data_IF_761384927450
#
_entry.id   IF_761384927450
#
_cell.length_a   1.000
_cell.length_b   1.000
_cell.length_c   1.000
_cell.angle_alpha   90.00
_cell.angle_beta   90.00
_cell.angle_gamma   90.00
#
_symmetry.space_group_name_H-M   'P 1'
#
loop_
_entity.id
_entity.type
_entity.pdbx_description
1 polymer ?
2 polymer ?
3 non-polymer ?
4 water ?
#
# COMPACT_ATOMS: atom_id res chain seq x y z
N UNK A 1 -16.62 -17.57 7.27
CA UNK A 1 -16.62 -16.14 6.84
C UNK A 1 -18.02 -15.63 6.74
N UNK A 2 -18.25 -14.39 7.21
CA UNK A 2 -19.60 -13.84 7.23
C UNK A 2 -20.15 -13.60 5.83
N UNK A 3 -19.28 -13.59 4.82
CA UNK A 3 -19.68 -13.35 3.44
C UNK A 3 -19.83 -14.63 2.64
N UNK A 4 -19.68 -15.78 3.31
CA UNK A 4 -19.67 -17.05 2.63
C UNK A 4 -20.98 -17.41 1.96
N UNK A 5 -22.11 -16.91 2.48
CA UNK A 5 -23.40 -17.20 1.86
C UNK A 5 -23.74 -16.26 0.70
N UNK A 6 -22.97 -15.21 0.45
CA UNK A 6 -23.30 -14.27 -0.61
C UNK A 6 -22.58 -14.59 -1.91
N UNK A 7 -23.32 -14.47 -3.02
CA UNK A 7 -22.74 -14.68 -4.34
C UNK A 7 -21.53 -13.78 -4.58
N UNK A 8 -20.55 -14.31 -5.33
CA UNK A 8 -19.39 -13.50 -5.68
C UNK A 8 -19.78 -12.21 -6.40
N UNK A 9 -20.68 -12.31 -7.40
CA UNK A 9 -21.05 -11.10 -8.15
C UNK A 9 -21.74 -10.07 -7.25
N UNK A 10 -22.55 -10.55 -6.31
CA UNK A 10 -23.21 -9.68 -5.36
C UNK A 10 -22.22 -8.95 -4.47
N UNK A 11 -21.19 -9.67 -4.01
CA UNK A 11 -20.14 -9.04 -3.22
C UNK A 11 -19.41 -7.96 -4.01
N UNK A 12 -19.15 -8.21 -5.30
CA UNK A 12 -18.48 -7.19 -6.10
C UNK A 12 -19.40 -5.98 -6.28
N UNK A 13 -20.67 -6.23 -6.60
CA UNK A 13 -21.64 -5.14 -6.74
C UNK A 13 -21.75 -4.31 -5.46
N UNK A 14 -21.75 -4.97 -4.31
CA UNK A 14 -21.87 -4.24 -3.05
C UNK A 14 -20.58 -3.52 -2.69
N UNK A 15 -19.41 -4.07 -3.03
CA UNK A 15 -18.17 -3.33 -2.85
C UNK A 15 -18.20 -1.99 -3.61
N UNK A 16 -18.75 -2.00 -4.84
CA UNK A 16 -18.87 -0.76 -5.62
C UNK A 16 -19.85 0.22 -4.99
N UNK A 17 -20.98 -0.28 -4.49
CA UNK A 17 -21.93 0.56 -3.76
C UNK A 17 -21.29 1.17 -2.50
N UNK A 18 -20.54 0.37 -1.74
CA UNK A 18 -19.91 0.86 -0.51
C UNK A 18 -18.88 1.93 -0.82
N UNK A 19 -18.11 1.76 -1.91
CA UNK A 19 -17.23 2.83 -2.36
C UNK A 19 -18.01 4.13 -2.63
N UNK A 20 -19.15 4.04 -3.32
CA UNK A 20 -19.92 5.26 -3.59
C UNK A 20 -20.42 5.88 -2.30
N UNK A 21 -20.72 5.06 -1.30
CA UNK A 21 -21.19 5.50 0.00
C UNK A 21 -20.06 5.90 0.93
N UNK A 22 -18.80 5.78 0.48
CA UNK A 22 -17.62 5.98 1.35
C UNK A 22 -17.70 5.12 2.61
N UNK A 23 -18.14 3.88 2.43
CA UNK A 23 -18.21 2.88 3.49
C UNK A 23 -17.10 1.84 3.29
N UNK A 24 -15.87 2.23 3.66
CA UNK A 24 -14.73 1.46 3.18
C UNK A 24 -14.51 0.21 3.98
N UNK A 25 -14.89 0.21 5.25
CA UNK A 25 -14.86 -1.01 6.05
C UNK A 25 -15.77 -2.06 5.45
N UNK A 26 -16.98 -1.65 5.07
CA UNK A 26 -17.88 -2.55 4.37
C UNK A 26 -17.25 -3.03 3.06
N UNK A 27 -16.69 -2.08 2.30
CA UNK A 27 -16.08 -2.39 1.01
C UNK A 27 -15.00 -3.45 1.17
N UNK A 28 -14.18 -3.32 2.21
CA UNK A 28 -13.10 -4.28 2.44
C UNK A 28 -13.65 -5.66 2.80
N UNK A 29 -14.70 -5.68 3.61
CA UNK A 29 -15.30 -6.95 3.99
C UNK A 29 -15.90 -7.66 2.79
N UNK A 30 -16.56 -6.90 1.91
CA UNK A 30 -17.13 -7.47 0.68
C UNK A 30 -16.02 -8.03 -0.22
N UNK A 31 -14.94 -7.26 -0.42
CA UNK A 31 -13.85 -7.76 -1.28
C UNK A 31 -13.09 -8.92 -0.64
N UNK A 32 -12.93 -8.94 0.69
CA UNK A 32 -12.39 -10.12 1.34
C UNK A 32 -13.27 -11.33 1.04
N UNK A 33 -14.59 -11.16 1.15
CA UNK A 33 -15.51 -12.24 0.82
C UNK A 33 -15.33 -12.72 -0.60
N UNK A 34 -15.18 -11.77 -1.53
CA UNK A 34 -14.98 -12.10 -2.94
C UNK A 34 -13.69 -12.88 -3.15
N UNK A 35 -12.59 -12.44 -2.53
CA UNK A 35 -11.34 -13.18 -2.66
C UNK A 35 -11.49 -14.60 -2.12
N UNK A 36 -12.18 -14.77 -0.99
CA UNK A 36 -12.32 -16.10 -0.38
C UNK A 36 -13.18 -17.05 -1.20
N UNK A 37 -13.84 -16.57 -2.26
CA UNK A 37 -14.51 -17.49 -3.17
C UNK A 37 -13.52 -18.36 -3.90
N UNK A 38 -12.25 -17.95 -3.96
CA UNK A 38 -11.20 -18.79 -4.47
C UNK A 38 -10.85 -18.56 -5.92
N UNK A 39 -11.62 -17.75 -6.63
CA UNK A 39 -11.28 -17.47 -8.01
C UNK A 39 -10.32 -16.28 -8.07
N UNK A 40 -9.53 -16.24 -9.14
CA UNK A 40 -8.67 -15.09 -9.38
C UNK A 40 -9.52 -13.84 -9.57
N UNK A 41 -8.88 -12.69 -9.41
CA UNK A 41 -9.54 -11.40 -9.51
C UNK A 41 -9.16 -10.72 -10.82
N UNK A 42 -10.14 -10.06 -11.42
CA UNK A 42 -9.90 -9.28 -12.61
C UNK A 42 -9.15 -7.99 -12.26
N UNK A 43 -8.73 -7.26 -13.30
CA UNK A 43 -8.05 -5.99 -13.05
C UNK A 43 -8.92 -5.06 -12.21
N UNK A 44 -10.19 -4.90 -12.60
CA UNK A 44 -11.07 -4.02 -11.86
C UNK A 44 -11.26 -4.50 -10.43
N UNK A 45 -11.35 -5.82 -10.23
CA UNK A 45 -11.58 -6.37 -8.90
C UNK A 45 -10.36 -6.19 -8.01
N UNK A 46 -9.17 -6.33 -8.58
CA UNK A 46 -7.94 -6.04 -7.83
C UNK A 46 -7.91 -4.59 -7.39
N UNK A 47 -8.36 -3.69 -8.26
CA UNK A 47 -8.37 -2.28 -7.90
C UNK A 47 -9.35 -2.03 -6.77
N UNK A 48 -10.49 -2.71 -6.80
CA UNK A 48 -11.46 -2.51 -5.73
C UNK A 48 -10.90 -2.99 -4.39
N UNK A 49 -10.25 -4.16 -4.40
CA UNK A 49 -9.60 -4.69 -3.21
C UNK A 49 -8.64 -3.66 -2.63
N UNK A 50 -7.81 -3.08 -3.51
CA UNK A 50 -6.79 -2.15 -3.09
C UNK A 50 -7.39 -0.86 -2.51
N UNK A 51 -8.40 -0.31 -3.19
CA UNK A 51 -9.02 0.92 -2.69
C UNK A 51 -9.64 0.69 -1.32
N UNK A 52 -10.29 -0.45 -1.11
CA UNK A 52 -10.99 -0.68 0.14
C UNK A 52 -9.98 -0.66 1.30
N UNK A 53 -8.96 -1.51 1.23
CA UNK A 53 -8.05 -1.64 2.35
C UNK A 53 -7.16 -0.44 2.49
N UNK A 54 -6.84 0.23 1.38
CA UNK A 54 -6.03 1.44 1.47
C UNK A 54 -6.73 2.50 2.30
N UNK A 55 -8.04 2.65 2.08
CA UNK A 55 -8.80 3.62 2.84
C UNK A 55 -8.98 3.19 4.29
N UNK A 56 -9.22 1.91 4.54
CA UNK A 56 -9.32 1.46 5.93
C UNK A 56 -8.01 1.70 6.67
N UNK A 57 -6.89 1.20 6.14
CA UNK A 57 -5.62 1.35 6.83
C UNK A 57 -5.20 2.83 6.83
N UNK A 58 -5.60 3.58 5.81
CA UNK A 58 -5.30 5.00 5.77
C UNK A 58 -5.83 5.75 6.97
N UNK A 59 -7.09 5.48 7.34
CA UNK A 59 -7.64 6.11 8.53
C UNK A 59 -6.95 5.67 9.80
N UNK A 60 -6.53 4.41 9.85
CA UNK A 60 -5.83 3.91 11.04
C UNK A 60 -4.44 4.52 11.15
N UNK A 61 -3.73 4.64 10.03
CA UNK A 61 -2.40 5.26 10.06
C UNK A 61 -2.48 6.72 10.49
N UNK A 62 -3.48 7.44 9.99
CA UNK A 62 -3.65 8.84 10.34
C UNK A 62 -3.95 9.00 11.83
N UNK A 63 -4.78 8.11 12.39
CA UNK A 63 -5.05 8.14 13.82
C UNK A 63 -3.81 7.77 14.64
N UNK A 64 -3.09 6.72 14.22
CA UNK A 64 -1.91 6.29 14.96
C UNK A 64 -0.87 7.39 15.03
N UNK A 65 -0.70 8.12 13.93
CA UNK A 65 0.28 9.21 13.92
C UNK A 65 -0.12 10.32 14.88
N UNK A 66 -1.40 10.70 14.89
CA UNK A 66 -1.89 11.71 15.82
C UNK A 66 -1.57 11.29 17.24
N UNK A 67 -1.90 10.03 17.59
CA UNK A 67 -1.73 9.54 18.94
C UNK A 67 -0.26 9.35 19.31
N UNK A 68 0.54 8.83 18.38
CA UNK A 68 1.98 8.64 18.64
C UNK A 68 2.65 9.98 18.93
N UNK A 69 2.22 11.06 18.24
CA UNK A 69 2.78 12.39 18.50
C UNK A 69 2.40 12.87 19.89
N UNK A 70 1.14 12.65 20.30
CA UNK A 70 0.74 13.03 21.66
C UNK A 70 1.57 12.26 22.67
N UNK A 71 1.79 10.98 22.41
CA UNK A 71 2.55 10.14 23.32
C UNK A 71 4.00 10.59 23.39
N UNK A 72 4.58 11.00 22.26
CA UNK A 72 5.97 11.46 22.26
C UNK A 72 6.10 12.75 23.06
N UNK A 73 5.25 13.73 22.79
CA UNK A 73 5.21 14.94 23.59
C UNK A 73 5.05 14.63 25.08
N UNK A 74 4.27 13.59 25.41
CA UNK A 74 4.05 13.26 26.81
C UNK A 74 5.34 12.86 27.50
N UNK A 75 6.31 12.36 26.74
CA UNK A 75 7.58 11.90 27.29
C UNK A 75 8.71 12.92 27.09
N UNK A 76 8.37 14.16 26.77
CA UNK A 76 9.37 15.22 26.68
C UNK A 76 9.72 15.74 28.06
N UNK A 77 10.78 16.56 28.14
CA UNK A 77 11.15 17.19 29.39
C UNK A 77 10.12 18.24 29.78
N UNK A 78 9.62 18.15 31.02
CA UNK A 78 8.67 19.10 31.55
C UNK A 78 7.21 18.74 31.38
N UNK A 79 6.92 17.57 30.79
CA UNK A 79 5.54 17.16 30.53
C UNK A 79 4.93 16.50 31.76
N UNK A 80 3.73 16.93 32.13
CA UNK A 80 3.07 16.36 33.31
C UNK A 80 2.59 14.93 33.01
N UNK A 81 2.82 14.03 33.97
CA UNK A 81 2.35 12.64 33.84
C UNK A 81 0.83 12.62 33.77
N UNK A 82 0.30 11.91 32.77
CA UNK A 82 -1.15 11.78 32.63
C UNK A 82 -1.61 10.33 32.74
N UNK A 83 -0.71 9.41 33.11
CA UNK A 83 -1.08 8.03 33.29
C UNK A 83 -0.96 7.22 32.01
N UNK A 84 -1.52 6.00 32.01
CA UNK A 84 -1.28 5.07 30.90
C UNK A 84 -2.21 5.24 29.70
N UNK A 85 -3.12 6.21 29.70
CA UNK A 85 -4.21 6.20 28.75
C UNK A 85 -3.75 6.45 27.32
N UNK A 86 -2.81 7.37 27.12
CA UNK A 86 -2.35 7.68 25.77
C UNK A 86 -1.67 6.47 25.14
N UNK A 87 -0.78 5.82 25.89
CA UNK A 87 -0.13 4.62 25.40
C UNK A 87 -1.15 3.52 25.14
N UNK A 88 -2.07 3.32 26.08
CA UNK A 88 -3.09 2.30 25.91
C UNK A 88 -3.85 2.49 24.60
N UNK A 89 -4.30 3.72 24.35
CA UNK A 89 -5.16 3.97 23.21
C UNK A 89 -4.35 3.90 21.91
N UNK A 90 -3.11 4.40 21.94
CA UNK A 90 -2.20 4.20 20.79
C UNK A 90 -2.01 2.72 20.51
N UNK A 91 -1.86 1.92 21.56
CA UNK A 91 -1.67 0.49 21.38
C UNK A 91 -2.91 -0.16 20.79
N UNK A 92 -4.10 0.29 21.21
CA UNK A 92 -5.33 -0.26 20.66
C UNK A 92 -5.42 0.02 19.16
N UNK A 93 -5.18 1.26 18.75
CA UNK A 93 -5.25 1.59 17.34
C UNK A 93 -4.18 0.82 16.58
N UNK A 94 -2.96 0.78 17.13
CA UNK A 94 -1.86 0.04 16.52
C UNK A 94 -2.22 -1.43 16.30
N UNK A 95 -2.82 -2.04 17.31
CA UNK A 95 -3.19 -3.45 17.20
C UNK A 95 -4.24 -3.66 16.10
N UNK A 96 -5.19 -2.75 15.99
CA UNK A 96 -6.21 -2.84 14.96
C UNK A 96 -5.60 -2.70 13.56
N UNK A 97 -4.67 -1.76 13.41
CA UNK A 97 -3.98 -1.59 12.14
C UNK A 97 -3.21 -2.83 11.77
N UNK A 98 -2.45 -3.37 12.72
CA UNK A 98 -1.71 -4.60 12.48
C UNK A 98 -2.63 -5.73 12.06
N UNK A 99 -3.82 -5.79 12.63
CA UNK A 99 -4.73 -6.86 12.25
C UNK A 99 -5.24 -6.70 10.83
N UNK A 100 -5.49 -5.47 10.41
CA UNK A 100 -5.87 -5.22 9.01
C UNK A 100 -4.73 -5.60 8.07
N UNK A 101 -3.49 -5.20 8.42
CA UNK A 101 -2.34 -5.56 7.59
C UNK A 101 -2.19 -7.07 7.49
N UNK A 102 -2.35 -7.77 8.62
CA UNK A 102 -2.27 -9.21 8.64
C UNK A 102 -3.34 -9.86 7.78
N UNK A 103 -4.56 -9.32 7.84
CA UNK A 103 -5.65 -9.83 7.02
C UNK A 103 -5.32 -9.73 5.53
N UNK A 104 -4.82 -8.56 5.09
CA UNK A 104 -4.45 -8.38 3.68
C UNK A 104 -3.34 -9.35 3.31
N UNK A 105 -2.29 -9.42 4.14
CA UNK A 105 -1.17 -10.31 3.83
C UNK A 105 -1.61 -11.76 3.78
N UNK A 106 -2.61 -12.13 4.59
CA UNK A 106 -3.11 -13.50 4.55
C UNK A 106 -3.88 -13.78 3.28
N UNK A 107 -4.56 -12.78 2.74
CA UNK A 107 -5.26 -12.98 1.49
C UNK A 107 -4.27 -13.16 0.36
N UNK A 108 -3.18 -12.37 0.37
CA UNK A 108 -2.15 -12.49 -0.66
C UNK A 108 -1.50 -13.85 -0.61
N UNK A 109 -1.24 -14.36 0.60
CA UNK A 109 -0.60 -15.65 0.77
C UNK A 109 -1.55 -16.82 0.61
N UNK A 110 -2.86 -16.59 0.70
CA UNK A 110 -3.86 -17.66 0.60
C UNK A 110 -5.05 -17.20 -0.25
N UNK A 111 -4.92 -17.20 -1.57
CA UNK A 111 -3.84 -17.79 -2.34
C UNK A 111 -3.63 -16.91 -3.58
N UNK A 112 -3.84 -15.60 -3.40
CA UNK A 112 -3.80 -14.69 -4.54
C UNK A 112 -2.45 -14.74 -5.27
N UNK A 113 -1.34 -14.59 -4.55
CA UNK A 113 -0.04 -14.49 -5.22
C UNK A 113 0.29 -15.78 -5.97
N UNK A 114 0.09 -16.92 -5.32
CA UNK A 114 0.51 -18.17 -5.95
C UNK A 114 -0.27 -18.48 -7.21
N UNK A 115 -1.51 -18.00 -7.33
CA UNK A 115 -2.26 -18.24 -8.57
C UNK A 115 -2.07 -17.13 -9.61
N UNK A 116 -1.34 -16.05 -9.27
CA UNK A 116 -1.14 -14.93 -10.17
C UNK A 116 0.00 -15.24 -11.13
N UNK A 117 -0.35 -15.54 -12.37
CA UNK A 117 0.62 -15.93 -13.38
C UNK A 117 0.97 -14.81 -14.32
N UNK A 118 0.01 -13.94 -14.63
CA UNK A 118 0.30 -12.82 -15.51
C UNK A 118 1.09 -11.73 -14.78
N UNK A 119 1.91 -11.01 -15.54
CA UNK A 119 2.73 -9.94 -14.96
C UNK A 119 1.90 -8.87 -14.25
N UNK A 120 0.75 -8.50 -14.83
CA UNK A 120 -0.04 -7.42 -14.23
C UNK A 120 -0.62 -7.84 -12.88
N UNK A 121 -1.10 -9.08 -12.76
CA UNK A 121 -1.62 -9.52 -11.47
C UNK A 121 -0.48 -9.78 -10.49
N UNK A 122 0.58 -10.47 -10.93
CA UNK A 122 1.65 -10.82 -10.01
C UNK A 122 2.32 -9.57 -9.46
N UNK A 123 2.58 -8.58 -10.31
CA UNK A 123 3.19 -7.34 -9.85
C UNK A 123 2.26 -6.60 -8.91
N UNK A 124 0.97 -6.51 -9.26
CA UNK A 124 0.01 -5.83 -8.38
C UNK A 124 0.05 -6.41 -6.97
N UNK A 125 0.04 -7.75 -6.86
CA UNK A 125 -0.07 -8.40 -5.55
C UNK A 125 1.25 -8.32 -4.77
N UNK A 126 2.38 -8.42 -5.47
CA UNK A 126 3.66 -8.30 -4.79
C UNK A 126 3.87 -6.87 -4.30
N UNK A 127 3.47 -5.87 -5.10
CA UNK A 127 3.46 -4.49 -4.63
C UNK A 127 2.61 -4.35 -3.36
N UNK A 128 1.40 -4.92 -3.40
CA UNK A 128 0.52 -4.86 -2.24
C UNK A 128 1.19 -5.47 -1.01
N UNK A 129 1.88 -6.61 -1.18
CA UNK A 129 2.58 -7.24 -0.07
C UNK A 129 3.64 -6.30 0.50
N UNK A 130 4.42 -5.66 -0.38
CA UNK A 130 5.37 -4.65 0.09
C UNK A 130 4.69 -3.53 0.85
N UNK A 131 3.59 -3.02 0.32
CA UNK A 131 2.86 -1.92 0.94
C UNK A 131 2.42 -2.28 2.35
N UNK A 132 1.83 -3.47 2.55
CA UNK A 132 1.28 -3.76 3.86
C UNK A 132 2.37 -4.19 4.86
N UNK A 133 3.48 -4.76 4.40
CA UNK A 133 4.64 -4.85 5.29
C UNK A 133 5.21 -3.46 5.61
N UNK A 134 5.16 -2.52 4.67
CA UNK A 134 5.61 -1.17 4.96
C UNK A 134 4.75 -0.51 6.03
N UNK A 135 3.42 -0.69 5.99
CA UNK A 135 2.59 -0.11 7.04
C UNK A 135 2.88 -0.75 8.39
N UNK A 136 3.08 -2.07 8.41
CA UNK A 136 3.54 -2.72 9.63
C UNK A 136 4.84 -2.08 10.13
N UNK A 137 5.76 -1.80 9.20
CA UNK A 137 7.07 -1.25 9.60
C UNK A 137 6.96 0.15 10.18
N UNK A 138 6.00 0.95 9.70
CA UNK A 138 5.82 2.29 10.23
C UNK A 138 5.60 2.27 11.75
N UNK A 139 5.01 1.21 12.28
CA UNK A 139 4.70 1.13 13.71
C UNK A 139 5.55 0.11 14.44
N UNK A 140 6.49 -0.54 13.78
CA UNK A 140 7.25 -1.61 14.38
C UNK A 140 8.39 -1.04 15.23
N UNK A 141 8.67 -1.68 16.36
CA UNK A 141 9.73 -1.19 17.25
C UNK A 141 10.58 -2.29 17.88
N UNK A 142 10.12 -3.52 17.94
CA UNK A 142 10.78 -4.54 18.74
C UNK A 142 11.68 -5.44 17.92
N UNK A 143 11.73 -6.71 18.32
CA UNK A 143 12.66 -7.69 17.77
C UNK A 143 12.50 -7.94 16.27
N UNK A 144 11.31 -7.68 15.73
CA UNK A 144 11.01 -8.00 14.34
C UNK A 144 10.91 -6.77 13.44
N UNK A 145 11.27 -5.57 13.93
CA UNK A 145 11.35 -4.43 13.02
C UNK A 145 12.19 -4.76 11.79
N UNK A 146 13.35 -5.39 11.98
CA UNK A 146 14.24 -5.61 10.84
C UNK A 146 13.66 -6.64 9.88
N UNK A 147 13.03 -7.69 10.41
CA UNK A 147 12.47 -8.72 9.55
C UNK A 147 11.27 -8.19 8.78
N UNK A 148 10.44 -7.36 9.43
CA UNK A 148 9.33 -6.73 8.74
C UNK A 148 9.82 -5.87 7.58
N UNK A 149 10.88 -5.08 7.83
CA UNK A 149 11.45 -4.22 6.78
C UNK A 149 11.98 -5.06 5.63
N UNK A 150 12.67 -6.15 5.95
CA UNK A 150 13.21 -7.00 4.89
C UNK A 150 12.11 -7.71 4.11
N UNK A 151 10.99 -8.05 4.77
CA UNK A 151 9.85 -8.62 4.07
C UNK A 151 9.25 -7.62 3.07
N UNK A 152 9.13 -6.35 3.48
CA UNK A 152 8.70 -5.33 2.54
C UNK A 152 9.69 -5.21 1.38
N UNK A 153 10.98 -5.06 1.69
CA UNK A 153 11.98 -4.91 0.64
C UNK A 153 11.94 -6.08 -0.32
N UNK A 154 11.88 -7.30 0.21
CA UNK A 154 11.89 -8.48 -0.63
C UNK A 154 10.70 -8.49 -1.59
N UNK A 155 9.51 -8.18 -1.10
CA UNK A 155 8.33 -8.20 -1.94
C UNK A 155 8.43 -7.15 -3.03
N UNK A 156 8.82 -5.93 -2.66
CA UNK A 156 8.95 -4.86 -3.64
C UNK A 156 9.99 -5.19 -4.70
N UNK A 157 11.10 -5.81 -4.28
CA UNK A 157 12.17 -6.11 -5.22
C UNK A 157 11.72 -7.16 -6.23
N UNK A 158 11.03 -8.20 -5.77
CA UNK A 158 10.53 -9.21 -6.70
C UNK A 158 9.56 -8.58 -7.69
N UNK A 159 8.71 -7.68 -7.21
CA UNK A 159 7.76 -6.99 -8.08
C UNK A 159 8.51 -6.10 -9.07
N UNK A 160 9.55 -5.39 -8.63
CA UNK A 160 10.32 -4.56 -9.55
C UNK A 160 10.98 -5.39 -10.65
N UNK A 161 11.57 -6.53 -10.30
CA UNK A 161 12.26 -7.33 -11.31
C UNK A 161 11.29 -7.80 -12.39
N UNK A 162 10.07 -8.17 -12.00
CA UNK A 162 9.09 -8.60 -12.98
C UNK A 162 8.60 -7.43 -13.82
N UNK A 163 8.31 -6.29 -13.16
CA UNK A 163 7.83 -5.11 -13.86
C UNK A 163 8.84 -4.63 -14.88
N UNK A 164 10.13 -4.65 -14.52
CA UNK A 164 11.14 -4.18 -15.47
C UNK A 164 11.22 -5.11 -16.67
N UNK A 165 11.07 -6.41 -16.45
CA UNK A 165 11.13 -7.37 -17.54
C UNK A 165 9.87 -7.39 -18.41
N UNK A 166 8.71 -7.13 -17.84
CA UNK A 166 7.46 -7.50 -18.48
C UNK A 166 6.55 -6.33 -18.81
N UNK A 167 6.82 -5.13 -18.32
CA UNK A 167 5.88 -4.04 -18.45
C UNK A 167 6.60 -2.85 -19.02
N UNK A 168 5.91 -1.98 -19.77
CA UNK A 168 6.51 -0.72 -20.26
C UNK A 168 6.74 0.24 -19.10
N UNK A 169 7.70 1.19 -19.26
CA UNK A 169 8.05 2.10 -18.15
C UNK A 169 6.93 3.02 -17.71
N UNK A 170 5.89 3.17 -18.52
CA UNK A 170 4.77 4.04 -18.18
C UNK A 170 3.57 3.29 -17.62
N UNK A 171 3.64 1.98 -17.56
CA UNK A 171 2.55 1.19 -17.01
C UNK A 171 2.18 1.72 -15.62
N UNK A 172 0.92 2.07 -15.39
CA UNK A 172 0.57 2.69 -14.08
C UNK A 172 0.93 1.86 -12.87
N UNK A 173 0.81 0.52 -12.96
CA UNK A 173 1.17 -0.29 -11.79
C UNK A 173 2.68 -0.31 -11.61
N UNK A 174 3.44 -0.40 -12.70
CA UNK A 174 4.90 -0.28 -12.59
C UNK A 174 5.29 1.05 -11.95
N UNK A 175 4.62 2.13 -12.37
CA UNK A 175 4.94 3.45 -11.84
C UNK A 175 4.57 3.55 -10.36
N UNK A 176 3.41 3.04 -9.99
CA UNK A 176 3.01 3.11 -8.59
C UNK A 176 3.87 2.25 -7.70
N UNK A 177 4.31 1.11 -8.22
CA UNK A 177 5.25 0.27 -7.47
C UNK A 177 6.55 1.02 -7.22
N UNK A 178 7.11 1.61 -8.27
CA UNK A 178 8.39 2.30 -8.11
C UNK A 178 8.23 3.47 -7.17
N UNK A 179 7.15 4.23 -7.32
CA UNK A 179 6.84 5.29 -6.36
C UNK A 179 6.88 4.76 -4.93
N UNK A 180 6.12 3.70 -4.67
CA UNK A 180 6.00 3.22 -3.29
C UNK A 180 7.30 2.61 -2.79
N UNK A 181 8.10 1.98 -3.66
CA UNK A 181 9.40 1.46 -3.24
C UNK A 181 10.32 2.62 -2.87
N UNK A 182 10.18 3.75 -3.56
CA UNK A 182 11.04 4.90 -3.25
C UNK A 182 10.64 5.51 -1.92
N UNK A 183 9.33 5.50 -1.61
CA UNK A 183 8.86 5.94 -0.29
C UNK A 183 9.35 4.98 0.79
N UNK A 184 9.33 3.69 0.52
CA UNK A 184 9.95 2.73 1.43
C UNK A 184 11.40 3.11 1.74
N UNK A 185 12.18 3.37 0.69
CA UNK A 185 13.58 3.72 0.89
C UNK A 185 13.71 4.98 1.75
N UNK A 186 12.88 5.99 1.46
CA UNK A 186 13.06 7.27 2.14
C UNK A 186 12.56 7.20 3.59
N UNK A 187 11.38 6.63 3.79
CA UNK A 187 10.68 6.74 5.07
C UNK A 187 10.95 5.56 6.00
N UNK A 188 11.28 4.40 5.47
CA UNK A 188 11.41 3.18 6.26
C UNK A 188 12.85 2.74 6.36
N UNK A 189 13.56 2.71 5.24
CA UNK A 189 14.86 2.08 5.15
C UNK A 189 16.02 3.03 5.42
N UNK A 190 15.74 4.26 5.78
CA UNK A 190 16.79 5.25 6.03
C UNK A 190 17.77 5.35 4.86
N UNK A 191 17.25 5.32 3.64
CA UNK A 191 18.10 5.36 2.44
C UNK A 191 17.58 6.43 1.50
N UNK A 192 17.69 7.69 1.89
CA UNK A 192 17.14 8.77 1.03
C UNK A 192 17.81 8.85 -0.34
N UNK A 193 19.11 8.54 -0.44
CA UNK A 193 19.76 8.57 -1.73
C UNK A 193 19.21 7.49 -2.65
N UNK A 194 18.96 6.29 -2.12
CA UNK A 194 18.32 5.26 -2.94
C UNK A 194 16.93 5.72 -3.38
N UNK A 195 16.17 6.34 -2.47
CA UNK A 195 14.83 6.84 -2.80
C UNK A 195 14.89 7.81 -3.96
N UNK A 196 15.81 8.77 -3.89
CA UNK A 196 15.92 9.82 -4.91
C UNK A 196 16.34 9.23 -6.26
N UNK A 197 17.37 8.38 -6.26
CA UNK A 197 17.82 7.75 -7.49
C UNK A 197 16.70 6.96 -8.14
N UNK A 198 15.96 6.17 -7.36
CA UNK A 198 14.88 5.38 -7.93
C UNK A 198 13.81 6.30 -8.53
N UNK A 199 13.42 7.34 -7.79
CA UNK A 199 12.38 8.24 -8.29
C UNK A 199 12.81 8.94 -9.58
N UNK A 200 14.08 9.37 -9.64
CA UNK A 200 14.55 10.08 -10.83
C UNK A 200 14.58 9.16 -12.04
N UNK A 201 15.16 7.96 -11.87
CA UNK A 201 15.28 7.04 -12.98
C UNK A 201 13.92 6.58 -13.47
N UNK A 202 12.99 6.35 -12.54
CA UNK A 202 11.63 5.99 -12.90
C UNK A 202 10.98 7.09 -13.74
N UNK A 203 11.11 8.34 -13.27
CA UNK A 203 10.48 9.46 -13.96
C UNK A 203 11.05 9.61 -15.37
N UNK A 204 12.37 9.54 -15.49
CA UNK A 204 13.04 9.79 -16.78
C UNK A 204 12.69 8.71 -17.80
N UNK A 205 12.69 7.45 -17.39
CA UNK A 205 12.34 6.37 -18.30
C UNK A 205 10.88 6.45 -18.72
N UNK A 206 9.99 6.86 -17.80
CA UNK A 206 8.59 7.03 -18.20
C UNK A 206 8.45 8.19 -19.18
N UNK A 207 9.08 9.32 -18.90
CA UNK A 207 9.05 10.46 -19.81
C UNK A 207 9.41 10.06 -21.25
N UNK A 208 10.42 9.22 -21.41
CA UNK A 208 10.89 8.84 -22.73
C UNK A 208 9.97 7.84 -23.43
N UNK A 209 9.00 7.27 -22.71
CA UNK A 209 8.05 6.30 -23.27
C UNK A 209 6.67 6.90 -23.51
N UNK A 210 6.43 8.13 -23.07
CA UNK A 210 5.10 8.72 -23.20
C UNK A 210 4.67 8.86 -24.65
N UNK A 211 5.61 9.04 -25.57
CA UNK A 211 5.23 9.22 -26.97
C UNK A 211 4.51 8.01 -27.55
N UNK A 212 4.55 6.86 -26.86
CA UNK A 212 3.91 5.66 -27.40
C UNK A 212 2.44 5.55 -27.02
N UNK A 213 1.97 6.44 -26.15
CA UNK A 213 0.67 6.29 -25.50
C UNK A 213 -0.44 7.09 -26.16
N UNK A 214 -1.65 6.57 -26.00
CA UNK A 214 -2.87 7.33 -26.26
C UNK A 214 -3.03 8.49 -25.28
N UNK A 215 -3.94 9.40 -25.62
CA UNK A 215 -4.23 10.55 -24.78
C UNK A 215 -4.73 10.11 -23.41
N UNK A 216 -5.54 9.04 -23.35
CA UNK A 216 -6.05 8.58 -22.06
C UNK A 216 -4.95 7.96 -21.22
N UNK A 217 -4.12 7.10 -21.82
CA UNK A 217 -3.02 6.50 -21.07
C UNK A 217 -1.97 7.53 -20.70
N UNK A 218 -1.71 8.49 -21.60
CA UNK A 218 -0.84 9.61 -21.28
C UNK A 218 -1.27 10.28 -20.00
N UNK A 219 -2.57 10.60 -19.90
CA UNK A 219 -3.09 11.21 -18.68
C UNK A 219 -2.87 10.32 -17.46
N UNK A 220 -3.15 9.02 -17.57
CA UNK A 220 -2.99 8.13 -16.41
C UNK A 220 -1.54 8.12 -15.92
N UNK A 221 -0.59 8.01 -16.85
CA UNK A 221 0.81 7.89 -16.46
C UNK A 221 1.37 9.20 -15.91
N UNK A 222 1.08 10.34 -16.57
CA UNK A 222 1.61 11.62 -16.10
C UNK A 222 1.07 11.97 -14.72
N UNK A 223 -0.15 11.55 -14.40
CA UNK A 223 -0.67 11.82 -13.06
C UNK A 223 0.22 11.19 -11.99
N UNK A 224 0.67 9.96 -12.25
CA UNK A 224 1.51 9.28 -11.26
C UNK A 224 2.92 9.83 -11.29
N UNK A 225 3.40 10.19 -12.48
CA UNK A 225 4.73 10.79 -12.57
C UNK A 225 4.82 12.07 -11.75
N UNK A 226 3.71 12.83 -11.68
CA UNK A 226 3.69 14.04 -10.88
C UNK A 226 3.92 13.76 -9.41
N UNK A 227 3.47 12.61 -8.90
CA UNK A 227 3.78 12.24 -7.52
C UNK A 227 5.28 11.99 -7.34
N UNK A 228 5.94 11.35 -8.32
CA UNK A 228 7.38 11.17 -8.24
C UNK A 228 8.06 12.53 -8.18
N UNK A 229 7.62 13.44 -9.03
CA UNK A 229 8.18 14.79 -9.04
C UNK A 229 7.95 15.51 -7.71
N UNK A 230 6.75 15.42 -7.14
CA UNK A 230 6.47 16.10 -5.89
C UNK A 230 7.37 15.58 -4.77
N UNK A 231 7.59 14.26 -4.76
CA UNK A 231 8.46 13.68 -3.75
C UNK A 231 9.89 14.19 -3.93
N UNK A 232 10.40 14.16 -5.16
CA UNK A 232 11.75 14.65 -5.42
C UNK A 232 11.90 16.11 -4.95
N UNK A 233 10.87 16.93 -5.20
CA UNK A 233 10.90 18.31 -4.72
C UNK A 233 10.94 18.37 -3.19
N UNK A 234 10.22 17.48 -2.51
CA UNK A 234 10.26 17.46 -1.04
C UNK A 234 11.59 16.92 -0.55
N UNK A 235 12.16 15.96 -1.28
CA UNK A 235 13.33 15.26 -0.79
C UNK A 235 14.64 15.95 -1.12
N UNK A 236 14.65 16.89 -2.05
CA UNK A 236 15.89 17.56 -2.44
C UNK A 236 15.86 19.10 -2.34
N UNK B 3 5.22 13.17 4.99
CA UNK B 3 4.72 14.02 3.91
C UNK B 3 5.04 13.42 2.53
N UNK B 4 5.73 12.29 2.49
CA UNK B 4 5.98 11.62 1.21
C UNK B 4 4.67 11.09 0.63
N UNK B 5 4.53 11.21 -0.69
CA UNK B 5 3.30 10.83 -1.36
C UNK B 5 3.44 9.41 -1.90
N UNK B 7 1.29 5.98 -3.90
CA UNK B 7 0.33 5.71 -4.99
C UNK B 7 -1.08 5.86 -4.49
N UNK B 8 -1.89 6.63 -5.21
CA UNK B 8 -3.22 7.00 -4.71
C UNK B 8 -4.22 5.88 -4.95
#
# INVERSE_FOLDING_TARGET
GAMGSMERASLIQKAKLAEQAERYEDMAAFMKGAVEKGEELSCEERNLLSVAYKNVVGGQRAAWRVLSSIEQKSNEEGSEEKGPEVREYREKVETELQGVCDTVLGLLDSHLIKEAGDAESRVFYLKMKGDYYRYLAEVATGDDKKRIIDSARSAYQEAMDISKKEMPPTNPIRLGLALNFSVFHYEIANSPEEAISLAKTTFDEAMADLHTLSEDSYKDSTLIMQLLRDNLTLWT
VYRSLXFE
#
